data_IF_261125422630
#
_entry.id   IF_261125422630
#
_cell.length_a   1.000
_cell.length_b   1.000
_cell.length_c   1.000
_cell.angle_alpha   90.00
_cell.angle_beta   90.00
_cell.angle_gamma   90.00
#
_symmetry.space_group_name_H-M   'P 1'
#
loop_
_entity.id
_entity.type
_entity.pdbx_description
1 polymer ?
#
# COMPACT_ATOMS: atom_id res chain seq x y z
N UNK A 1 -16.64 -26.86 9.92
CA UNK A 1 -16.15 -26.42 8.63
C UNK A 1 -16.87 -25.07 8.42
N UNK A 2 -16.19 -24.34 9.13
CA UNK A 2 -16.54 -23.09 8.92
C UNK A 2 -15.63 -22.43 7.50
N UNK A 3 -16.63 -22.25 6.62
CA UNK A 3 -16.42 -21.80 5.12
C UNK A 3 -15.15 -20.97 4.70
N UNK A 4 -14.69 -21.28 4.37
CA UNK A 4 -13.31 -20.44 3.44
C UNK A 4 -13.78 -19.58 2.51
N UNK A 5 -14.12 -18.60 3.13
CA UNK A 5 -14.86 -17.18 2.31
C UNK A 5 -14.24 -16.61 1.26
N UNK A 6 -14.16 -17.70 -0.08
CA UNK A 6 -13.05 -17.30 -0.77
C UNK A 6 -12.81 -16.13 -0.81
N UNK A 7 -11.39 -15.39 -0.93
CA UNK A 7 -10.74 -14.38 -1.41
C UNK A 7 -10.91 -14.07 -2.69
N UNK A 8 -12.03 -13.80 -3.00
CA UNK A 8 -11.96 -13.38 -4.45
C UNK A 8 -10.99 -11.69 -4.63
N UNK A 9 -10.44 -11.72 -6.10
CA UNK A 9 -9.69 -10.33 -5.89
C UNK A 9 -10.70 -9.09 -6.55
N UNK A 10 -10.88 -8.07 -6.03
CA UNK A 10 -11.90 -6.79 -6.65
C UNK A 10 -11.13 -6.21 -7.87
N UNK A 11 -10.96 -6.90 -9.13
CA UNK A 11 -10.53 -6.23 -9.95
C UNK A 11 -11.20 -5.15 -10.18
N UNK A 12 -12.53 -5.19 -10.20
CA UNK A 12 -13.32 -3.87 -10.73
C UNK A 12 -12.68 -2.28 -10.08
N UNK A 13 -12.87 -2.70 -8.47
CA UNK A 13 -12.38 -1.62 -7.67
C UNK A 13 -10.48 -1.39 -8.13
N UNK A 14 -9.78 -2.01 -7.97
CA UNK A 14 -8.78 -1.79 -8.33
C UNK A 14 -8.42 -1.14 -9.74
N UNK A 15 -9.25 -1.77 -10.51
CA UNK A 15 -9.39 -0.76 -12.21
C UNK A 15 -9.57 0.42 -11.99
N UNK A 16 -10.59 0.76 -10.83
CA UNK A 16 -10.97 2.15 -10.28
C UNK A 16 -9.76 2.89 -9.82
N UNK A 17 -9.17 2.38 -8.18
CA UNK A 17 -7.58 2.56 -8.49
C UNK A 17 -6.61 3.33 -9.33
N UNK A 18 -6.28 2.36 -10.39
CA UNK A 18 -5.63 2.63 -11.26
C UNK A 18 -5.80 3.86 -11.73
N UNK A 19 -7.14 3.97 -12.41
CA UNK A 19 -7.46 5.05 -13.14
C UNK A 19 -7.69 6.71 -12.32
N UNK A 20 -7.58 6.50 -10.94
CA UNK A 20 -7.73 7.62 -9.79
C UNK A 20 -5.83 7.92 -9.79
N UNK A 21 -4.82 6.82 -9.33
CA UNK A 21 -3.53 7.02 -9.37
C UNK A 21 -2.83 7.01 -10.70
N UNK A 22 -3.70 7.01 -11.72
CA UNK A 22 -3.06 7.57 -13.02
C UNK A 22 -3.01 8.97 -13.54
N UNK A 23 -3.65 9.13 -12.42
CA UNK A 23 -3.96 11.51 -12.81
C UNK A 23 -3.26 12.34 -11.64
N UNK A 24 -2.74 11.54 -10.58
CA UNK A 24 -1.90 11.86 -9.68
C UNK A 24 0.02 12.35 -10.25
N UNK A 25 0.53 13.72 -10.24
CA UNK A 25 1.48 13.93 -10.74
C UNK A 25 2.59 13.65 -10.45
N UNK A 26 2.13 13.02 -8.95
CA UNK A 26 3.43 12.16 -8.64
C UNK A 26 3.72 11.14 -9.12
N UNK A 27 2.52 9.93 -9.78
CA UNK A 27 2.80 8.74 -10.44
C UNK A 27 3.39 8.77 -11.52
N UNK A 28 4.24 8.36 -11.61
CA UNK A 28 5.09 7.42 -13.06
C UNK A 28 4.23 6.64 -13.45
N UNK A 29 3.96 5.81 -12.71
CA UNK A 29 3.11 4.41 -13.67
C UNK A 29 2.14 3.96 -12.64
N UNK A 30 1.10 3.11 -12.88
CA UNK A 30 0.03 2.79 -12.15
C UNK A 30 -0.08 1.08 -13.14
N UNK A 31 -0.25 0.01 -12.52
CA UNK A 31 -0.24 -1.05 -13.87
C UNK A 31 -1.19 -2.19 -12.79
N UNK A 32 -1.67 -1.78 -13.44
CA UNK A 32 -3.00 -3.52 -12.87
C UNK A 32 -2.14 -4.97 -13.04
N UNK A 33 -2.37 -5.51 -11.79
CA UNK A 33 -1.54 -7.37 -12.51
C UNK A 33 -0.43 -7.19 -13.36
N UNK A 34 0.63 -6.56 -13.27
CA UNK A 34 1.96 -6.93 -13.53
C UNK A 34 2.44 -8.07 -13.67
N UNK A 35 3.56 -8.53 -14.46
CA UNK A 35 3.61 -10.44 -14.10
C UNK A 35 4.30 -10.27 -13.17
N UNK A 36 4.85 -9.82 -12.23
CA UNK A 36 5.84 -9.92 -11.17
C UNK A 36 4.60 -10.14 -9.99
N UNK A 37 3.40 -9.77 -9.90
CA UNK A 37 2.56 -9.21 -9.20
C UNK A 37 1.13 -9.89 -9.38
N UNK A 38 0.50 -10.61 -9.28
CA UNK A 38 -0.55 -11.00 -9.61
C UNK A 38 -1.52 -10.83 -8.91
N UNK A 39 -3.03 -10.09 -9.27
CA UNK A 39 -3.93 -9.84 -8.33
C UNK A 39 -3.67 -8.65 -7.33
N UNK A 40 -2.36 -7.77 -7.75
CA UNK A 40 -2.49 -6.21 -6.89
C UNK A 40 -1.97 -5.38 -8.20
N UNK A 41 -2.28 -4.09 -7.93
CA UNK A 41 -2.73 -2.76 -8.41
C UNK A 41 -0.66 -2.38 -7.60
N UNK A 42 -0.15 -2.39 -9.13
CA UNK A 42 1.42 -1.60 -8.73
C UNK A 42 1.38 0.08 -9.06
N UNK A 43 1.55 0.83 -8.14
CA UNK A 43 1.85 2.12 -8.67
C UNK A 43 2.98 2.66 -7.97
N UNK A 44 3.80 3.47 -8.87
CA UNK A 44 4.92 3.60 -9.13
C UNK A 44 5.35 4.94 -8.99
N UNK A 45 5.95 5.92 -7.71
CA UNK A 45 5.89 7.47 -7.63
C UNK A 45 7.29 7.73 -9.01
N UNK A 46 7.52 9.09 -8.90
CA UNK A 46 8.65 9.41 -9.68
C UNK A 46 9.23 10.03 -8.42
N UNK A 47 10.54 9.11 -8.77
CA UNK A 47 11.99 9.45 -8.60
C UNK A 47 12.51 10.42 -8.24
N UNK A 48 12.21 11.80 -9.05
CA UNK A 48 13.19 12.79 -9.41
C UNK A 48 13.15 13.67 -8.40
N UNK A 49 12.28 13.77 -7.38
CA UNK A 49 11.91 14.71 -6.28
C UNK A 49 12.39 14.62 -4.90
N UNK A 50 12.71 13.09 -4.72
CA UNK A 50 12.99 12.05 -3.60
C UNK A 50 14.49 12.45 -3.08
N UNK A 51 15.41 12.05 -1.86
CA UNK A 51 16.62 12.31 -1.85
C UNK A 51 17.01 11.26 -2.92
N UNK A 52 18.67 11.71 -2.91
CA UNK A 52 19.54 10.80 -3.93
C UNK A 52 19.94 9.43 -3.50
N UNK A 53 19.63 9.07 -2.44
CA UNK A 53 19.60 7.42 -1.52
C UNK A 53 18.25 6.50 -1.92
N UNK A 54 17.31 6.90 -2.57
CA UNK A 54 16.34 6.50 -3.27
C UNK A 54 15.95 5.95 -4.56
N UNK A 55 15.91 4.92 -4.56
CA UNK A 55 16.12 4.65 -6.47
C UNK A 55 15.12 4.05 -6.51
N UNK A 56 13.88 3.67 -5.57
CA UNK A 56 12.36 3.51 -6.56
C UNK A 56 11.61 3.45 -5.17
N UNK A 57 10.20 4.14 -5.26
CA UNK A 57 9.35 4.23 -4.39
C UNK A 57 7.66 3.72 -5.10
N UNK A 58 7.11 2.96 -4.19
CA UNK A 58 5.82 2.36 -4.71
C UNK A 58 4.57 1.72 -4.02
N UNK A 59 4.17 1.86 -3.94
CA UNK A 59 2.16 1.29 -3.26
C UNK A 59 2.11 -0.22 -4.44
N UNK A 60 2.04 -1.39 -3.74
CA UNK A 60 1.48 -2.38 -3.99
C UNK A 60 0.06 -2.75 -3.25
N UNK A 61 -1.24 -2.35 -3.72
CA UNK A 61 -2.59 -2.88 -3.36
C UNK A 61 -3.12 -4.06 -3.67
N UNK A 62 -3.56 -4.91 -2.50
CA UNK A 62 -4.63 -5.92 -2.90
C UNK A 62 -6.01 -5.59 -2.50
N UNK A 63 -6.83 -5.91 -2.77
CA UNK A 63 -8.34 -5.78 -2.59
C UNK A 63 -9.22 -7.40 -3.07
N UNK A 64 -10.08 -7.43 -2.07
CA UNK A 64 -11.17 -8.58 -2.28
C UNK A 64 -12.11 -8.17 -1.59
N UNK A 65 -13.05 -8.60 -2.52
CA UNK A 65 -14.67 -8.56 -2.81
C UNK A 65 -15.01 -8.88 -1.34
N UNK A 66 -14.60 -9.30 0.04
CA UNK A 66 -15.59 -9.11 1.23
C UNK A 66 -14.72 -7.65 1.73
N UNK A 67 -14.01 -7.06 1.37
CA UNK A 67 -13.96 -5.64 2.30
C UNK A 67 -12.41 -5.94 2.92
N UNK A 68 -11.55 -7.03 2.51
CA UNK A 68 -10.29 -7.14 2.89
C UNK A 68 -9.19 -6.34 2.09
N UNK A 69 -8.40 -5.96 2.67
CA UNK A 69 -7.19 -5.61 1.47
C UNK A 69 -5.80 -5.75 2.23
N UNK A 70 -4.97 -5.32 1.42
CA UNK A 70 -3.53 -5.13 1.81
C UNK A 70 -3.08 -3.87 0.66
N UNK A 71 -2.04 -2.78 1.59
CA UNK A 71 -2.02 -2.04 1.03
C UNK A 71 -0.17 -1.69 1.82
N UNK A 72 0.80 -1.98 0.60
CA UNK A 72 2.02 -2.01 1.00
C UNK A 72 2.97 -0.47 0.26
N UNK A 73 3.47 -0.34 1.28
CA UNK A 73 4.61 0.89 0.57
C UNK A 73 5.68 0.59 0.96
N UNK A 74 6.76 0.76 -0.09
CA UNK A 74 8.67 0.42 -0.49
C UNK A 74 8.72 1.11 -1.03
N UNK A 75 9.91 1.67 -0.25
CA UNK A 75 11.10 2.35 -0.19
C UNK A 75 11.98 1.22 -1.08
N UNK A 76 12.75 1.11 -2.17
CA UNK A 76 14.34 1.21 -2.48
C UNK A 76 15.43 1.54 -2.11
N UNK A 77 15.82 2.20 -1.29
CA UNK A 77 17.03 2.42 -0.90
C UNK A 77 18.28 1.84 -1.37
N UNK A 78 19.83 2.65 -1.73
CA UNK A 78 20.66 1.81 -2.30
C UNK A 78 20.84 0.22 -1.96
N UNK A 79 20.84 -0.53 -2.50
CA UNK A 79 20.68 -1.82 -2.01
C UNK A 79 19.88 -2.49 -0.81
N UNK A 80 18.88 -1.80 -0.17
CA UNK A 80 18.41 -1.57 0.97
C UNK A 80 16.72 -1.73 0.96
N UNK A 81 15.87 -2.53 1.05
CA UNK A 81 14.14 -2.43 1.22
C UNK A 81 13.78 -1.32 2.37
N UNK A 82 13.11 -0.50 2.32
CA UNK A 82 12.39 -0.11 3.46
C UNK A 82 10.62 -0.64 3.25
N UNK A 83 10.02 -0.82 3.77
CA UNK A 83 8.28 -1.13 3.54
C UNK A 83 7.40 -0.91 5.02
N UNK A 84 6.63 -0.57 4.62
CA UNK A 84 4.90 -0.50 5.76
C UNK A 84 4.02 -1.46 4.91
N UNK A 85 2.92 -1.52 5.46
CA UNK A 85 1.91 -2.32 5.55
C UNK A 85 0.62 -1.91 6.22
N UNK A 86 -0.47 -1.64 5.67
CA UNK A 86 -1.84 -1.73 6.26
C UNK A 86 -2.48 -2.87 5.52
N UNK A 87 -3.15 -3.19 6.83
CA UNK A 87 -4.14 -4.31 6.14
C UNK A 87 -5.76 -4.25 7.34
N UNK A 88 -6.35 -5.10 6.41
CA UNK A 88 -7.65 -5.45 7.19
C UNK A 88 -7.92 -7.11 6.81
N UNK A 89 -7.96 -7.73 7.38
CA UNK A 89 -8.58 -9.06 7.39
C UNK A 89 -8.41 -9.92 8.81
N UNK A 90 -9.02 -10.76 8.78
CA UNK A 90 -9.12 -11.38 10.31
C UNK A 90 -7.73 -12.27 10.69
N UNK A 91 -7.31 -12.22 12.13
CA UNK A 91 -6.58 -12.32 12.51
C UNK A 91 -6.78 -13.07 13.64
N UNK A 92 -6.21 -13.59 14.10
CA UNK A 92 -6.27 -14.90 16.52
C UNK A 92 -5.67 -13.70 17.43
N UNK A 93 -4.42 -12.42 17.02
CA UNK A 93 -4.19 -11.65 18.00
C UNK A 93 -3.99 -10.02 18.32
N UNK A 94 -4.95 -9.92 16.87
CA UNK A 94 -4.90 -8.11 16.50
C UNK A 94 -6.44 -7.99 16.01
N UNK A 95 -6.72 -6.79 16.06
CA UNK A 95 -7.86 -6.32 15.47
C UNK A 95 -7.83 -6.45 13.78
N UNK A 96 -9.36 -6.51 13.41
CA UNK A 96 -9.04 -6.78 11.96
C UNK A 96 -8.22 -6.14 11.05
N UNK A 97 -8.50 -4.27 11.22
CA UNK A 97 -7.61 -3.59 10.97
C UNK A 97 -6.11 -3.11 11.42
N UNK A 98 -5.32 -3.25 10.80
CA UNK A 98 -3.91 -3.04 11.42
C UNK A 98 -2.74 -2.49 10.93
N UNK A 99 -1.71 -2.24 11.21
CA UNK A 99 -0.28 -1.26 10.18
C UNK A 99 0.90 -1.74 10.98
N UNK A 100 1.58 -2.67 10.33
CA UNK A 100 3.12 -3.01 10.12
C UNK A 100 3.98 -1.65 9.73
N UNK A 101 4.73 -1.33 10.89
CA UNK A 101 5.33 0.04 10.38
C UNK A 101 6.97 -0.21 9.81
N UNK A 102 7.38 0.55 9.44
CA UNK A 102 8.77 0.49 8.78
C UNK A 102 9.70 -0.32 10.11
N UNK A 103 10.62 -0.80 9.61
CA UNK A 103 11.59 -0.77 8.49
C UNK A 103 11.12 -1.77 7.24
N UNK A 104 10.66 -3.07 7.61
CA UNK A 104 10.60 -4.14 7.12
C UNK A 104 9.18 -4.81 7.24
N UNK A 105 7.97 -4.02 7.90
CA UNK A 105 6.71 -4.83 7.72
C UNK A 105 6.42 -6.24 8.63
N UNK A 106 7.78 -6.38 9.45
CA UNK A 106 7.79 -8.05 10.36
C UNK A 106 7.63 -7.97 11.86
N UNK A 107 7.50 -6.88 12.26
CA UNK A 107 7.29 -6.88 13.66
C UNK A 107 5.51 -6.40 13.48
N UNK A 108 5.58 -6.36 15.29
CA UNK A 108 4.65 -6.63 15.78
C UNK A 108 3.54 -5.36 14.97
N UNK A 109 2.23 -5.77 14.80
CA UNK A 109 1.45 -5.11 14.45
C UNK A 109 0.63 -4.25 15.35
N UNK A 110 0.35 -2.70 14.44
CA UNK A 110 -0.36 -1.73 15.85
C UNK A 110 -1.59 -1.93 15.21
N UNK A 111 -2.98 -1.90 16.18
CA UNK A 111 -4.04 -1.85 16.20
C UNK A 111 -4.04 -0.39 15.49
N UNK A 112 -5.35 -0.58 14.98
CA UNK A 112 -6.06 0.49 13.76
C UNK A 112 -7.24 0.46 13.40
N UNK A 113 -7.93 1.79 13.16
CA UNK A 113 -9.37 1.90 12.74
C UNK A 113 -9.28 2.18 11.04
N UNK A 114 -9.92 1.73 10.23
CA UNK A 114 -9.69 2.34 8.68
C UNK A 114 -10.64 2.62 8.19
N UNK A 115 -11.07 3.56 7.46
CA UNK A 115 -12.76 3.66 7.05
C UNK A 115 -12.97 2.36 6.31
N UNK A 116 -14.61 2.07 6.09
CA UNK A 116 -14.60 0.88 5.19
C UNK A 116 -14.46 0.88 4.24
N UNK A 117 -14.66 1.94 3.48
CA UNK A 117 -14.51 2.01 2.01
C UNK A 117 -12.93 2.29 1.61
N UNK A 118 -12.33 1.32 0.73
CA UNK A 118 -10.94 1.16 0.43
C UNK A 118 -10.52 2.66 0.08
N UNK A 119 -11.16 2.87 -1.06
CA UNK A 119 -10.91 4.30 -1.63
C UNK A 119 -10.63 5.51 -1.03
N UNK A 120 -11.06 5.30 0.21
CA UNK A 120 -11.42 6.26 1.69
C UNK A 120 -10.07 5.86 2.70
N UNK A 121 -9.75 4.71 2.53
CA UNK A 121 -8.45 4.45 3.46
C UNK A 121 -7.07 5.17 2.46
N UNK A 122 -6.99 4.93 0.90
CA UNK A 122 -5.87 5.35 0.08
C UNK A 122 -6.10 6.92 0.70
N UNK A 123 -7.32 7.42 0.34
CA UNK A 123 -7.15 8.77 0.42
C UNK A 123 -6.57 9.37 1.94
N UNK A 124 -7.16 8.75 2.51
CA UNK A 124 -7.57 9.58 4.25
C UNK A 124 -6.49 9.11 5.10
N UNK A 125 -5.95 7.95 4.80
CA UNK A 125 -4.84 7.00 5.50
C UNK A 125 -2.98 7.32 4.69
N UNK A 126 -3.60 6.22 3.41
CA UNK A 126 -2.24 6.25 2.86
C UNK A 126 -1.46 7.35 2.41
N UNK A 127 -2.38 7.98 1.75
CA UNK A 127 -1.67 9.09 0.69
C UNK A 127 -0.90 10.11 1.62
N UNK A 128 -2.21 10.46 2.46
CA UNK A 128 -1.35 11.40 3.57
C UNK A 128 -0.09 10.85 4.18
N UNK A 129 0.09 9.30 4.58
CA UNK A 129 1.24 8.81 5.07
C UNK A 129 2.38 8.94 4.72
N UNK A 130 2.01 8.54 3.23
CA UNK A 130 3.18 8.46 2.07
C UNK A 130 3.74 10.12 1.93
N UNK A 131 3.17 10.88 2.16
CA UNK A 131 3.33 12.58 2.37
C UNK A 131 3.78 12.86 3.07
N UNK A 132 3.79 12.66 4.57
CA UNK A 132 4.64 12.56 5.76
C UNK A 132 5.92 12.00 5.80
N UNK A 133 5.69 10.49 4.94
CA UNK A 133 7.12 9.83 4.77
C UNK A 133 8.00 10.48 3.37
N UNK A 134 7.25 11.38 2.84
CA UNK A 134 8.33 11.95 1.60
C UNK A 134 9.31 13.24 2.49
N UNK A 135 8.14 13.42 3.31
CA UNK A 135 9.23 14.83 4.29
C UNK A 135 10.41 14.85 4.81
N UNK A 136 9.97 13.66 5.89
CA UNK A 136 11.02 12.56 6.72
C UNK A 136 12.26 12.33 5.88
N UNK A 137 11.54 11.72 4.63
CA UNK A 137 13.15 11.32 3.54
C UNK A 137 13.74 12.42 3.98
N UNK A 138 13.30 13.74 3.37
CA UNK A 138 14.26 14.71 3.36
C UNK A 138 14.85 15.27 4.56
N UNK A 139 14.23 15.21 5.84
CA UNK A 139 14.67 15.56 6.78
C UNK A 139 16.00 14.58 7.39
N UNK A 140 15.70 13.30 7.20
CA UNK A 140 16.89 12.52 7.53
C UNK A 140 18.11 12.53 6.26
N UNK A 141 18.18 12.96 5.46
CA UNK A 141 19.16 13.25 3.91
C UNK A 141 20.22 13.87 4.04
#
# INVERSE_FOLDING_TARGET
MSGDGSRLVDEALLAHLQSLFGRLSRVSRASLFPPNRHESLVVEFDTAAYPASIDAVRLEVRAYTNGDFHVSYLETHIGELCQCRFGRHDQDHNTRDHYHPLPDATGDAQDREFPTDLTTVIRDVVLPWVETRFGDLWDDA
#
